data_IF_774171459741
#
_entry.id   IF_774171459741
#
_cell.length_a   1.000
_cell.length_b   1.000
_cell.length_c   1.000
_cell.angle_alpha   90.00
_cell.angle_beta   90.00
_cell.angle_gamma   90.00
#
_symmetry.space_group_name_H-M   'P 1'
#
loop_
_entity.id
_entity.type
_entity.pdbx_description
1 polymer ?
#
# COMPACT_ATOMS: atom_id res chain seq x y z
N UNK A 1 -28.11 9.73 -3.08
CA UNK A 1 -27.09 11.08 -2.58
C UNK A 1 -27.55 11.79 -1.18
N UNK A 2 -29.07 11.46 -0.96
CA UNK A 2 -29.73 12.19 0.31
C UNK A 2 -28.77 11.82 1.76
N UNK A 3 -28.74 10.12 1.73
CA UNK A 3 -27.99 9.65 3.19
C UNK A 3 -26.66 10.05 3.48
N UNK A 4 -25.76 10.39 2.59
CA UNK A 4 -24.47 10.62 3.20
C UNK A 4 -24.37 12.05 3.51
N UNK A 5 -25.13 12.61 2.74
CA UNK A 5 -25.17 14.45 2.63
C UNK A 5 -25.95 15.00 4.19
N UNK A 6 -27.12 13.80 5.25
CA UNK A 6 -27.24 14.07 5.88
C UNK A 6 -26.60 13.38 6.73
N UNK A 7 -25.92 12.57 6.82
CA UNK A 7 -24.72 12.05 7.86
C UNK A 7 -24.03 12.97 8.16
N UNK A 8 -23.28 13.60 7.41
CA UNK A 8 -22.23 14.44 7.55
C UNK A 8 -22.93 15.65 8.17
N UNK A 9 -24.46 16.35 8.01
CA UNK A 9 -24.92 17.23 8.53
C UNK A 9 -25.10 17.72 9.99
N UNK A 10 -25.22 16.31 10.55
CA UNK A 10 -25.98 16.24 11.59
C UNK A 10 -24.10 15.42 12.72
N UNK A 11 -23.17 15.29 11.94
CA UNK A 11 -22.04 14.37 12.25
C UNK A 11 -21.51 15.40 13.34
N UNK A 12 -21.53 14.49 14.54
CA UNK A 12 -20.08 15.84 15.53
C UNK A 12 -18.99 15.64 15.24
N UNK A 13 -18.09 16.69 15.41
CA UNK A 13 -16.64 16.74 15.20
C UNK A 13 -15.50 15.30 15.86
N UNK A 14 -15.71 14.58 16.20
CA UNK A 14 -15.43 13.09 16.81
C UNK A 14 -16.06 11.77 15.85
N UNK A 15 -17.34 12.15 15.36
CA UNK A 15 -17.62 11.01 14.25
C UNK A 15 -16.99 11.62 12.90
N UNK A 16 -16.95 12.91 12.54
CA UNK A 16 -15.86 13.09 11.37
C UNK A 16 -14.04 13.30 11.30
N UNK A 17 -13.96 13.06 12.72
CA UNK A 17 -12.83 12.52 12.63
C UNK A 17 -12.40 11.10 12.46
N UNK A 18 -13.60 10.34 13.13
CA UNK A 18 -13.51 8.70 13.05
C UNK A 18 -13.51 8.31 11.82
N UNK A 19 -14.44 8.92 11.15
CA UNK A 19 -14.87 8.46 9.34
C UNK A 19 -13.82 8.95 8.62
N UNK A 20 -12.81 9.88 8.46
CA UNK A 20 -11.88 10.65 7.96
C UNK A 20 -10.58 9.39 8.48
N UNK A 21 -10.40 9.57 9.55
CA UNK A 21 -9.69 8.22 10.06
C UNK A 21 -9.91 7.10 9.46
N UNK A 22 -10.51 6.85 9.50
CA UNK A 22 -11.63 4.93 8.80
C UNK A 22 -11.06 5.16 7.27
N UNK A 23 -11.43 6.49 6.72
CA UNK A 23 -11.38 6.48 4.90
C UNK A 23 -9.84 6.31 4.26
N UNK A 24 -9.41 7.59 5.36
CA UNK A 24 -7.86 7.70 4.90
C UNK A 24 -6.34 7.02 5.79
N UNK A 25 -7.02 7.23 7.30
CA UNK A 25 -5.83 6.94 7.88
C UNK A 25 -5.63 5.53 7.78
N UNK A 26 -6.69 4.57 8.05
CA UNK A 26 -6.71 2.96 8.02
C UNK A 26 -5.67 2.37 6.85
N UNK A 27 -6.17 2.79 5.39
CA UNK A 27 -5.95 2.95 4.44
C UNK A 27 -4.54 3.28 4.11
N UNK A 28 -3.86 4.25 4.64
CA UNK A 28 -2.32 5.10 4.60
C UNK A 28 -1.58 4.09 5.70
N UNK A 29 -2.10 3.65 6.84
CA UNK A 29 -1.46 2.73 7.59
C UNK A 29 -0.94 1.77 6.86
N UNK A 30 -1.87 0.66 6.71
CA UNK A 30 -1.71 -0.42 6.00
C UNK A 30 -0.57 -0.26 4.61
N UNK A 31 -1.14 0.24 3.58
CA UNK A 31 -0.61 0.67 2.47
C UNK A 31 1.48 1.13 2.75
N UNK A 32 1.15 2.07 4.07
CA UNK A 32 2.71 2.10 4.19
C UNK A 32 3.43 1.30 5.08
N UNK A 33 2.90 0.14 6.17
CA UNK A 33 3.29 -1.08 6.53
C UNK A 33 3.59 -1.95 5.48
N UNK A 34 2.84 -2.36 4.55
CA UNK A 34 2.85 -3.35 3.18
C UNK A 34 4.02 -3.11 2.78
N UNK A 35 4.40 -1.44 1.96
CA UNK A 35 5.36 -1.10 1.69
C UNK A 35 6.95 -0.97 2.28
N UNK A 36 6.45 -0.50 3.42
CA UNK A 36 7.63 -0.98 4.13
C UNK A 36 8.48 -2.07 4.25
N UNK A 37 7.32 -2.92 4.78
CA UNK A 37 8.37 -4.78 4.18
C UNK A 37 8.65 -4.63 3.18
N UNK A 38 7.57 -4.27 1.59
CA UNK A 38 8.57 -4.58 0.38
C UNK A 38 9.89 -3.89 0.14
N UNK A 39 9.79 -2.68 0.87
CA UNK A 39 10.80 -1.70 0.22
C UNK A 39 12.24 -2.44 1.07
N UNK A 40 12.25 -3.70 1.96
CA UNK A 40 13.37 -4.32 2.42
C UNK A 40 13.61 -5.06 1.53
N UNK A 41 12.58 -6.08 0.59
CA UNK A 41 13.04 -6.79 -0.25
C UNK A 41 12.84 -6.72 -1.59
N UNK A 42 11.81 -6.01 -2.32
CA UNK A 42 11.65 -5.30 -3.54
C UNK A 42 12.98 -4.55 -4.67
N UNK A 43 13.19 -4.97 -5.56
CA UNK A 43 14.04 -4.11 -6.32
C UNK A 43 15.39 -3.49 -5.63
N UNK A 44 16.14 -4.19 -5.04
CA UNK A 44 17.18 -3.85 -4.22
C UNK A 44 18.36 -3.12 -5.18
N UNK A 45 18.49 -3.37 -6.22
CA UNK A 45 19.73 -3.12 -7.25
C UNK A 45 18.61 -2.23 -8.60
N UNK A 46 17.40 -2.26 -7.83
CA UNK A 46 16.59 -1.41 -9.42
C UNK A 46 17.07 0.25 -9.01
N UNK A 47 17.03 1.22 -10.14
CA UNK A 47 17.17 2.51 -10.03
C UNK A 47 15.45 3.24 -9.10
N UNK A 48 16.11 4.21 -8.35
CA UNK A 48 14.84 4.44 -6.78
C UNK A 48 13.75 4.56 -7.52
N UNK A 49 13.55 5.52 -8.93
CA UNK A 49 12.47 5.37 -9.51
C UNK A 49 11.34 3.87 -9.53
N UNK A 50 11.98 3.17 -10.14
CA UNK A 50 11.83 1.75 -10.39
C UNK A 50 11.62 1.17 -9.50
N UNK A 51 12.51 0.99 -8.14
CA UNK A 51 12.22 0.34 -6.74
C UNK A 51 10.48 1.06 -6.07
N UNK A 52 10.92 2.68 -6.32
CA UNK A 52 9.86 2.74 -5.74
C UNK A 52 8.07 2.42 -6.24
N UNK A 53 7.92 2.38 -7.77
CA UNK A 53 7.11 1.80 -8.11
C UNK A 53 7.37 0.30 -7.66
N UNK A 54 7.98 -0.58 -7.64
CA UNK A 54 7.77 -2.35 -7.43
C UNK A 54 7.51 -2.02 -5.96
N UNK A 55 7.85 -1.27 -5.11
CA UNK A 55 7.25 -1.50 -3.91
C UNK A 55 5.77 -0.84 -3.13
N UNK A 56 5.41 0.03 -3.97
CA UNK A 56 4.37 1.03 -3.83
C UNK A 56 2.87 0.54 -4.72
N UNK A 57 3.17 -0.10 -5.85
CA UNK A 57 1.98 -0.93 -6.79
C UNK A 57 1.51 -2.23 -5.91
N UNK A 58 2.40 -2.64 -5.58
CA UNK A 58 1.38 -4.10 -5.34
C UNK A 58 1.07 -4.00 -3.45
N UNK A 59 1.51 -2.35 -2.53
CA UNK A 59 0.76 -2.28 -1.85
C UNK A 59 -0.45 -1.80 -2.11
N UNK A 60 -0.90 -0.90 -2.87
CA UNK A 60 -1.69 -0.11 -3.64
C UNK A 60 -2.61 -1.27 -4.05
N UNK A 61 -2.38 -2.40 -4.86
CA UNK A 61 -3.13 -3.31 -5.49
C UNK A 61 -3.66 -4.38 -4.23
N UNK A 62 -3.02 -5.13 -3.38
CA UNK A 62 -3.28 -5.32 -2.02
C UNK A 62 -4.77 -4.41 -1.01
N UNK A 63 -4.03 -3.31 -1.31
CA UNK A 63 -5.13 -2.13 -0.39
C UNK A 63 -6.64 -2.67 -1.39
N UNK A 64 -6.75 -2.01 -2.66
CA UNK A 64 -7.86 -2.18 -3.14
C UNK A 64 -8.21 -3.19 -3.20
N UNK A 65 -7.95 -4.64 -3.36
CA UNK A 65 -8.52 -5.93 -3.37
C UNK A 65 -9.02 -6.08 -2.07
N UNK A 66 -8.23 -5.95 -1.20
CA UNK A 66 -8.93 -5.98 0.33
C UNK A 66 -10.17 -5.38 0.62
N UNK A 67 -10.16 -4.11 -0.17
CA UNK A 67 -11.22 -2.34 0.28
C UNK A 67 -12.79 -3.19 -0.82
N UNK A 68 -12.53 -3.80 -2.00
CA UNK A 68 -13.58 -3.74 -3.35
C UNK A 68 -14.31 -5.46 -2.43
N UNK A 69 -13.20 -6.54 -1.91
CA UNK A 69 -13.54 -7.59 -1.49
C UNK A 69 -14.26 -7.78 -0.42
N UNK A 70 -13.54 -7.04 0.54
CA UNK A 70 -13.93 -7.13 2.18
C UNK A 70 -15.20 -6.62 2.16
N UNK A 71 -15.24 -5.53 1.53
CA UNK A 71 -16.31 -4.34 1.97
C UNK A 71 -17.63 -4.89 0.99
N UNK A 72 -18.09 -6.36 0.39
CA UNK A 72 -19.01 -6.62 -0.73
C UNK A 72 -20.40 -6.82 0.63
N UNK A 73 -21.70 -5.70 -0.29
CA UNK A 73 -22.27 -5.28 0.71
C UNK A 73 -22.68 -4.03 0.77
N UNK A 74 -21.83 -3.18 0.50
CA UNK A 74 -21.97 -1.39 0.31
C UNK A 74 -22.12 -0.93 -0.82
N UNK A 75 -23.33 -0.44 -1.09
CA UNK A 75 -23.79 -0.03 -2.84
C UNK A 75 -22.68 0.85 -3.80
N UNK A 76 -22.05 1.56 -3.22
CA UNK A 76 -21.18 2.86 -3.24
C UNK A 76 -19.33 2.83 -2.81
N UNK A 77 -19.84 2.73 -1.46
CA UNK A 77 -18.25 2.80 -0.66
C UNK A 77 -17.00 1.90 -1.12
N UNK A 78 -17.39 0.19 -1.52
CA UNK A 78 -15.55 0.08 -2.25
C UNK A 78 -15.44 0.72 -3.45
N UNK A 79 -16.12 1.34 -4.39
CA UNK A 79 -15.34 2.21 -5.37
C UNK A 79 -14.62 3.43 -5.29
N UNK A 80 -14.99 4.25 -3.81
CA UNK A 80 -14.57 5.42 -3.37
C UNK A 80 -13.53 5.09 -2.68
N UNK A 81 -12.94 4.10 -1.65
CA UNK A 81 -11.51 3.29 -1.15
C UNK A 81 -10.25 3.23 -2.20
N UNK A 82 -10.38 2.79 -3.31
CA UNK A 82 -9.64 2.76 -4.47
C UNK A 82 -9.04 4.17 -5.06
N UNK A 83 -9.96 4.95 -5.19
CA UNK A 83 -9.75 6.67 -5.42
C UNK A 83 -9.15 7.36 -4.35
N UNK A 84 -9.47 7.12 -3.15
CA UNK A 84 -8.69 8.04 -2.06
C UNK A 84 -7.70 7.35 -2.00
N UNK A 85 -7.32 6.05 -2.34
CA UNK A 85 -5.82 5.59 -2.04
C UNK A 85 -4.65 5.59 -3.00
N UNK A 86 -5.45 6.42 -4.33
CA UNK A 86 -4.80 6.58 -5.18
C UNK A 86 -3.34 7.91 -4.85
N UNK A 87 -4.12 8.58 -4.27
CA UNK A 87 -3.37 9.98 -3.76
C UNK A 87 -2.17 9.34 -2.54
N UNK A 88 -2.74 8.64 -1.47
CA UNK A 88 -1.91 8.02 -0.35
C UNK A 88 -0.75 7.39 -0.81
N UNK A 89 -1.12 6.23 -2.54
CA UNK A 89 0.07 5.82 -3.09
C UNK A 89 1.20 6.71 -3.59
N UNK A 90 0.78 7.48 -4.18
CA UNK A 90 1.43 8.84 -4.51
C UNK A 90 2.38 9.24 -3.30
N UNK A 91 1.79 9.73 -2.50
CA UNK A 91 2.38 10.37 -1.39
C UNK A 91 3.72 9.37 -0.66
N UNK A 92 2.85 8.33 -0.61
CA UNK A 92 3.92 7.13 0.06
C UNK A 92 4.84 6.31 -1.65
N UNK A 93 4.89 6.80 -2.48
CA UNK A 93 5.89 6.44 -3.73
C UNK A 93 6.74 7.72 -3.76
N UNK A 94 6.51 9.27 -3.32
CA UNK A 94 7.39 10.11 -3.49
C UNK A 94 8.28 10.21 -2.18
N UNK A 95 8.06 9.62 -1.06
CA UNK A 95 8.12 9.26 0.48
C UNK A 95 9.60 8.27 -0.28
N UNK A 96 9.33 6.82 -0.51
CA UNK A 96 10.28 5.32 -1.17
C UNK A 96 10.93 5.73 -1.88
N UNK A 97 10.62 6.81 -3.28
CA UNK A 97 11.74 7.73 -3.90
C UNK A 97 12.49 8.36 -3.55
N UNK A 98 12.28 9.56 -2.41
CA UNK A 98 13.33 10.15 -2.07
C UNK A 98 14.15 9.44 -1.35
N UNK A 99 13.63 8.71 0.19
CA UNK A 99 14.12 7.59 0.52
C UNK A 99 15.88 6.55 -0.40
N UNK A 100 14.89 6.27 -1.20
CA UNK A 100 16.26 4.89 -2.20
C UNK A 100 17.09 5.87 -2.68
N UNK A 101 16.68 7.62 -3.68
CA UNK A 101 17.59 8.25 -4.18
C UNK A 101 18.68 8.37 -3.23
N UNK A 102 18.52 8.52 -1.82
CA UNK A 102 19.47 9.09 -0.81
C UNK A 102 20.37 8.01 -0.32
N UNK A 103 19.99 7.12 -0.89
CA UNK A 103 20.93 5.92 -0.97
C UNK A 103 21.60 5.02 -1.60
N UNK A 104 21.56 5.63 -2.96
CA UNK A 104 21.50 4.89 -4.52
C UNK A 104 22.96 5.49 -4.33
N UNK A 105 23.68 4.64 -4.89
CA UNK A 105 25.32 4.68 -5.96
C UNK A 105 24.95 4.11 -7.02
N UNK A 106 25.44 5.69 -7.88
CA UNK A 106 25.67 4.77 -9.39
C UNK A 106 26.70 3.32 -9.91
N UNK A 107 27.47 3.62 -8.69
CA UNK A 107 28.94 2.63 -9.05
C UNK A 107 29.18 2.05 -7.88
N UNK A 108 29.45 0.50 -7.79
CA UNK A 108 29.99 0.05 -7.03
C UNK A 108 31.36 0.58 -6.10
N UNK A 109 32.48 1.29 -7.14
CA UNK A 109 33.40 2.35 -6.59
C UNK A 109 33.07 3.54 -5.88
N UNK A 110 32.14 4.06 -5.55
CA UNK A 110 31.37 5.03 -4.97
C UNK A 110 30.77 4.57 -3.41
N UNK A 111 30.75 3.39 -3.44
CA UNK A 111 30.35 2.54 -2.21
C UNK A 111 31.14 2.74 -1.12
N UNK A 112 31.49 3.32 0.58
CA UNK A 112 32.15 2.97 1.22
C UNK A 112 32.32 1.41 1.27
N UNK A 113 33.73 1.32 1.53
CA UNK A 113 34.34 -0.27 1.75
C UNK A 113 33.62 -1.05 2.73
N UNK A 114 33.05 -2.14 2.25
CA UNK A 114 32.11 -2.86 3.17
C UNK A 114 30.69 -2.88 2.87
N UNK A 115 30.16 -2.44 1.65
CA UNK A 115 28.92 -2.15 1.57
C UNK A 115 28.37 -3.49 0.13
N UNK A 116 28.04 -4.24 0.53
CA UNK A 116 27.91 -5.16 -0.65
C UNK A 116 26.34 -4.85 -0.95
N UNK A 117 26.23 -5.05 -2.44
CA UNK A 117 24.70 -4.88 -2.88
C UNK A 117 24.06 -6.38 -2.71
N UNK A 118 23.45 -6.76 -1.23
CA UNK A 118 22.58 -7.49 -1.24
C UNK A 118 21.69 -8.03 -2.22
N UNK A 119 21.98 -9.45 -2.28
CA UNK A 119 21.25 -10.31 -3.96
C UNK A 119 20.38 -10.25 -4.10
N UNK A 120 19.67 -10.63 -5.77
CA UNK A 120 19.15 -10.77 -6.51
C UNK A 120 17.65 -11.31 -6.09
N UNK A 121 17.30 -12.57 -5.05
CA UNK A 121 16.57 -13.20 -4.61
C UNK A 121 15.05 -12.30 -3.90
N UNK A 122 15.08 -10.91 -4.38
CA UNK A 122 13.71 -10.51 -4.15
C UNK A 122 12.59 -10.97 -4.93
N UNK A 123 12.74 -11.52 -6.26
CA UNK A 123 11.59 -12.09 -6.67
C UNK A 123 10.87 -13.05 -6.07
N UNK A 124 11.35 -13.64 -5.43
CA UNK A 124 10.94 -14.81 -4.75
C UNK A 124 10.24 -14.52 -2.92
N UNK A 125 11.22 -13.32 -2.67
CA UNK A 125 10.23 -12.46 -1.38
C UNK A 125 9.28 -11.26 -1.87
N UNK A 126 8.82 -11.29 -3.14
CA UNK A 126 7.51 -10.62 -3.34
C UNK A 126 6.86 -11.70 -4.15
N UNK A 127 7.12 -12.54 -4.74
CA UNK A 127 5.84 -13.81 -5.11
C UNK A 127 5.61 -14.21 -3.71
N UNK A 128 6.51 -14.74 -2.62
CA UNK A 128 5.82 -15.04 -1.41
C UNK A 128 4.54 -13.91 -0.95
N UNK A 129 5.27 -12.75 -0.66
CA UNK A 129 4.31 -11.74 -0.20
C UNK A 129 2.52 -11.54 -0.89
N UNK A 130 3.02 -11.36 -1.94
CA UNK A 130 1.50 -11.92 -3.06
C UNK A 130 0.81 -12.50 -2.73
N UNK A 131 1.59 -13.75 -3.10
CA UNK A 131 0.77 -15.36 -2.63
C UNK A 131 0.46 -15.03 -1.36
N UNK A 132 1.02 -14.38 -0.13
CA UNK A 132 -0.07 -14.37 1.00
C UNK A 132 -1.07 -13.66 0.86
N UNK A 133 -0.88 -12.61 0.14
CA UNK A 133 -2.03 -11.75 0.35
C UNK A 133 -3.46 -12.39 -0.57
N UNK A 134 -3.02 -12.80 -1.54
CA UNK A 134 -4.04 -13.60 -1.87
C UNK A 134 -4.52 -14.52 -1.60
N UNK A 135 -3.82 -15.57 -0.79
CA UNK A 135 -4.10 -16.38 -0.11
C UNK A 135 -5.45 -15.89 1.23
N UNK A 136 -4.67 -14.73 1.86
CA UNK A 136 -6.10 -14.16 2.49
C UNK A 136 -6.61 -13.23 2.35
N UNK A 137 -6.82 -13.16 0.74
CA UNK A 137 -7.96 -12.36 0.39
C UNK A 137 -9.05 -13.63 0.01
N UNK A 138 -8.37 -14.67 -0.92
CA UNK A 138 -9.15 -16.01 -1.07
C UNK A 138 -10.04 -16.46 0.47
N UNK A 139 -9.49 -16.30 1.74
CA UNK A 139 -10.05 -16.97 2.85
C UNK A 139 -10.83 -15.91 3.61
N UNK A 140 -11.01 -14.87 3.29
CA UNK A 140 -12.00 -13.81 3.55
C UNK A 140 -12.94 -13.88 2.47
N UNK A 141 -12.87 -13.77 1.29
CA UNK A 141 -13.84 -14.34 0.31
C UNK A 141 -14.84 -15.69 0.81
N UNK A 142 -13.79 -17.01 0.90
CA UNK A 142 -14.55 -18.27 0.86
C UNK A 142 -15.11 -18.70 2.72
N UNK A 143 -14.54 -17.15 3.20
CA UNK A 143 -15.29 -17.61 5.07
C UNK A 143 -16.76 -16.14 4.86
N UNK A 144 -16.89 -15.67 4.10
CA UNK A 144 -17.94 -15.01 3.61
C UNK A 144 -18.92 -15.60 3.31
N UNK A 145 -19.37 -16.62 2.61
CA UNK A 145 -20.28 -17.53 2.45
C UNK A 145 -20.64 -18.69 2.88
N UNK A 146 -19.89 -19.04 4.51
CA UNK A 146 -20.61 -19.40 5.19
C UNK A 146 -21.82 -19.07 6.62
#
# INVERSE_FOLDING_TARGET
MGDAYELLRDATLGELALLTFLAFGMPFSFMAGVSWVLSKVVGLKAEPDRRALLTVLPAYIAVTLLSVFGMAGASFWPLIFPLAGAPIALIIYWFWRRDFRSRWYENDDEMPDGTTLENDDWKIGLLAIISLVVVAAIKVILTRDM
#
